data_IF_476583831765
#
_entry.id   IF_476583831765
#
_cell.length_a   1.000
_cell.length_b   1.000
_cell.length_c   1.000
_cell.angle_alpha   90.00
_cell.angle_beta   90.00
_cell.angle_gamma   90.00
#
_symmetry.space_group_name_H-M   'P 1'
#
loop_
_entity.id
_entity.type
_entity.pdbx_description
1 polymer ?
#
# COMPACT_ATOMS: atom_id res chain seq x y z
N UNK A 1 -3.93 -16.67 0.35
CA UNK A 1 -5.09 -16.12 0.00
C UNK A 1 -6.30 -17.70 0.03
N UNK A 2 -7.87 -16.99 0.07
CA UNK A 2 -8.46 -17.96 0.47
C UNK A 2 -9.14 -18.62 -1.56
N UNK A 3 -8.46 -17.93 -2.39
CA UNK A 3 -8.86 -18.34 -3.95
C UNK A 3 -7.65 -18.14 -4.53
N UNK A 4 -6.72 -19.46 -5.08
CA UNK A 4 -5.65 -19.94 -5.67
C UNK A 4 -5.18 -18.61 -6.90
N UNK A 5 -6.99 -18.59 -7.70
CA UNK A 5 -6.62 -17.98 -9.00
C UNK A 5 -5.93 -16.21 -8.89
N UNK A 6 -6.62 -16.02 -7.24
CA UNK A 6 -5.50 -14.62 -7.16
C UNK A 6 -4.11 -14.12 -7.30
N UNK A 7 -3.39 -15.56 -7.31
CA UNK A 7 -2.54 -15.16 -7.57
C UNK A 7 -1.60 -14.68 -8.89
N UNK A 8 -2.95 -14.78 -10.06
CA UNK A 8 -2.38 -14.15 -11.31
C UNK A 8 -2.92 -12.96 -11.41
N UNK A 9 -3.50 -12.41 -10.48
CA UNK A 9 -4.44 -10.92 -10.48
C UNK A 9 -3.58 -10.01 -9.46
N UNK A 10 -3.45 -10.29 -8.14
CA UNK A 10 -2.58 -9.89 -7.02
C UNK A 10 -1.21 -10.61 -6.85
N UNK A 11 -0.37 -10.91 -8.03
CA UNK A 11 1.19 -11.58 -7.37
C UNK A 11 1.52 -11.26 -5.85
N UNK A 12 1.73 -9.84 -5.52
CA UNK A 12 2.51 -9.43 -4.68
C UNK A 12 1.91 -8.24 -3.69
N UNK A 13 0.55 -8.99 -3.36
CA UNK A 13 -0.76 -8.34 -2.28
C UNK A 13 0.26 -8.92 -0.72
N UNK A 14 0.21 -7.57 -0.02
CA UNK A 14 0.30 -7.53 0.79
C UNK A 14 -0.14 -9.06 2.03
N UNK A 15 -1.80 -9.37 1.93
CA UNK A 15 -2.55 -10.62 2.35
C UNK A 15 -2.09 -11.75 1.76
N UNK A 16 -1.30 -11.88 0.63
CA UNK A 16 -0.50 -13.03 0.49
C UNK A 16 0.25 -13.75 1.14
N UNK A 17 0.86 -13.49 2.21
CA UNK A 17 1.65 -13.32 3.21
C UNK A 17 1.03 -13.96 4.55
N UNK A 18 1.90 -14.67 4.85
CA UNK A 18 1.63 -14.78 6.37
C UNK A 18 2.34 -13.96 7.44
N UNK A 19 1.72 -13.61 8.70
CA UNK A 19 2.60 -13.12 9.64
C UNK A 19 3.25 -13.83 10.33
N UNK A 20 4.37 -13.19 11.08
CA UNK A 20 5.46 -13.96 12.10
C UNK A 20 4.74 -14.73 13.03
N UNK A 21 3.24 -14.88 13.30
CA UNK A 21 2.44 -15.87 13.88
C UNK A 21 2.01 -17.10 13.52
N UNK A 22 2.23 -17.09 11.49
CA UNK A 22 1.40 -17.88 10.85
C UNK A 22 0.01 -17.68 10.28
N UNK A 23 -0.48 -16.69 11.07
CA UNK A 23 -1.56 -15.96 10.37
C UNK A 23 -2.32 -14.77 9.03
N UNK A 24 -3.54 -15.35 9.07
CA UNK A 24 -3.53 -14.22 7.63
C UNK A 24 -4.53 -13.29 8.33
N UNK A 25 -4.83 -12.38 7.07
CA UNK A 25 -6.04 -11.31 7.84
C UNK A 25 -7.44 -12.08 7.56
N UNK A 26 -7.77 -12.50 6.98
CA UNK A 26 -8.88 -13.64 6.22
C UNK A 26 -9.76 -14.18 7.87
N UNK A 27 -10.49 -13.37 7.98
CA UNK A 27 -10.92 -14.27 8.96
C UNK A 27 -12.00 -15.56 9.05
N UNK A 28 -12.02 -16.64 10.27
CA UNK A 28 -12.87 -17.16 10.33
C UNK A 28 -14.10 -17.14 10.26
N UNK A 29 -15.41 -17.78 9.31
CA UNK A 29 -16.75 -17.45 9.39
C UNK A 29 -17.89 -17.63 10.17
N UNK A 30 -16.85 -18.42 11.14
CA UNK A 30 -17.77 -18.87 12.43
C UNK A 30 -17.42 -18.35 13.62
N UNK A 31 -16.35 -17.07 13.09
CA UNK A 31 -15.90 -16.47 14.71
C UNK A 31 -16.12 -14.71 14.07
N UNK A 32 -16.68 -14.91 12.76
CA UNK A 32 -17.34 -13.43 12.38
C UNK A 32 -18.51 -12.82 13.42
N UNK A 33 -18.84 -11.56 14.44
CA UNK A 33 -20.47 -11.34 14.80
C UNK A 33 -21.04 -11.68 14.06
N UNK A 34 -22.27 -12.15 14.42
CA UNK A 34 -23.59 -11.82 13.80
C UNK A 34 -23.84 -10.71 13.15
N UNK A 35 -23.81 -9.27 13.73
CA UNK A 35 -23.87 -7.86 12.76
C UNK A 35 -23.22 -8.16 11.93
N UNK A 36 -21.59 -8.61 11.71
CA UNK A 36 -21.02 -8.74 10.64
C UNK A 36 -21.72 -9.77 9.60
N UNK A 37 -21.89 -10.95 10.06
CA UNK A 37 -22.69 -12.05 8.69
C UNK A 37 -23.68 -11.66 7.99
N UNK A 38 -24.39 -10.74 9.17
CA UNK A 38 -25.96 -10.26 8.70
C UNK A 38 -25.77 -9.26 7.11
N UNK A 39 -24.58 -8.61 6.99
CA UNK A 39 -24.27 -7.42 5.95
C UNK A 39 -23.05 -8.25 5.00
N UNK A 40 -22.89 -9.52 5.37
CA UNK A 40 -22.18 -10.20 4.01
C UNK A 40 -23.44 -11.53 3.00
N UNK A 41 -23.04 -11.12 2.11
CA UNK A 41 -23.52 -12.36 0.75
C UNK A 41 -23.40 -13.30 0.50
N UNK A 42 -23.95 -13.97 0.97
CA UNK A 42 -24.14 -15.59 0.75
C UNK A 42 -24.17 -16.04 -0.55
N UNK A 43 -23.35 -16.85 -0.94
CA UNK A 43 -23.20 -17.12 -2.50
C UNK A 43 -23.59 -19.07 -2.51
N UNK A 44 -24.95 -19.60 -2.28
CA UNK A 44 -25.23 -20.90 -1.99
C UNK A 44 -24.49 -21.82 -3.52
N UNK A 45 -24.62 -20.79 -4.93
CA UNK A 45 -24.02 -21.47 -6.10
C UNK A 45 -22.83 -21.99 -6.06
N UNK A 46 -21.99 -22.06 -4.93
CA UNK A 46 -20.63 -22.71 -5.28
C UNK A 46 -20.54 -23.81 -4.39
N UNK A 47 -19.80 -24.40 -5.40
CA UNK A 47 -19.75 -25.99 -5.42
C UNK A 47 -19.45 -26.57 -3.65
N UNK A 48 -18.78 -25.85 -3.03
CA UNK A 48 -17.82 -26.21 -2.14
C UNK A 48 -18.49 -25.17 -0.97
N UNK A 49 -18.89 -26.01 0.27
CA UNK A 49 -19.07 -24.96 1.39
C UNK A 49 -17.67 -24.46 1.80
N UNK A 50 -16.94 -24.58 1.61
CA UNK A 50 -15.54 -24.39 2.02
C UNK A 50 -15.12 -22.75 1.00
N UNK A 51 -16.05 -22.95 -0.43
CA UNK A 51 -15.63 -21.81 -0.87
C UNK A 51 -16.40 -20.80 -0.88
N UNK A 52 -17.81 -21.03 -0.46
CA UNK A 52 -18.32 -20.28 0.12
C UNK A 52 -18.17 -19.26 1.53
N UNK A 53 -17.39 -19.93 2.47
CA UNK A 53 -17.14 -19.77 3.53
C UNK A 53 -15.64 -18.73 3.39
N UNK A 54 -14.58 -19.17 2.20
CA UNK A 54 -13.57 -18.25 1.75
C UNK A 54 -14.16 -17.19 1.23
N UNK A 55 -15.65 -17.02 0.36
CA UNK A 55 -15.84 -15.93 -0.35
C UNK A 55 -16.76 -14.92 1.11
N UNK A 56 -17.16 -15.00 1.91
CA UNK A 56 -17.68 -14.71 2.73
C UNK A 56 -16.37 -13.97 3.88
N UNK A 57 -15.60 -14.61 4.48
CA UNK A 57 -14.30 -13.88 4.28
C UNK A 57 -13.54 -12.68 3.72
N UNK A 58 -13.32 -13.22 2.29
CA UNK A 58 -13.37 -12.31 1.45
C UNK A 58 -14.03 -10.72 1.63
N UNK A 59 -15.11 -11.13 1.48
CA UNK A 59 -15.89 -9.84 1.67
C UNK A 59 -16.03 -8.72 2.90
N UNK A 60 -15.45 -9.99 4.25
CA UNK A 60 -15.26 -9.05 5.34
C UNK A 60 -14.44 -7.81 5.50
N UNK A 61 -13.41 -8.50 4.51
CA UNK A 61 -12.14 -7.76 4.53
C UNK A 61 -11.86 -6.52 3.31
N UNK A 62 -13.09 -7.24 2.60
CA UNK A 62 -12.77 -5.91 1.56
C UNK A 62 -13.98 -5.07 1.71
N UNK A 63 -15.44 -5.54 2.70
CA UNK A 63 -15.90 -4.20 3.37
C UNK A 63 -15.56 -3.34 4.82
N UNK A 64 -14.11 -3.50 5.14
CA UNK A 64 -13.42 -3.04 6.03
C UNK A 64 -13.73 -3.86 7.17
N UNK A 65 -14.09 -5.30 7.46
CA UNK A 65 -14.16 -5.79 8.78
C UNK A 65 -12.53 -5.46 9.80
N UNK A 66 -12.54 -5.23 11.12
CA UNK A 66 -11.45 -4.86 11.89
C UNK A 66 -12.03 -5.30 13.16
N UNK A 67 -11.36 -7.17 13.56
CA UNK A 67 -11.76 -7.82 14.17
C UNK A 67 -10.50 -8.46 15.18
N UNK A 68 -10.44 -8.55 15.87
CA UNK A 68 -9.78 -9.94 16.96
C UNK A 68 -10.21 -11.56 16.94
N UNK A 69 -11.19 -11.77 16.06
CA UNK A 69 -11.46 -13.36 16.01
C UNK A 69 -10.69 -13.87 15.05
N UNK A 70 -10.94 -15.11 15.05
CA UNK A 70 -9.50 -16.41 14.46
C UNK A 70 -9.51 -16.13 13.28
N UNK A 71 -8.08 -16.27 12.43
CA UNK A 71 -7.89 -16.40 10.92
C UNK A 71 -7.61 -17.54 10.38
N UNK A 72 -7.71 -17.91 9.32
CA UNK A 72 -6.73 -18.94 8.21
C UNK A 72 -5.95 -18.58 8.74
N UNK A 73 -5.16 -19.78 8.78
CA UNK A 73 -3.34 -20.04 8.87
C UNK A 73 -3.11 -20.64 7.39
N UNK A 74 -3.71 -21.46 6.78
CA UNK A 74 -4.11 -21.74 5.39
C UNK A 74 -5.03 -21.90 4.83
N UNK A 75 -4.99 -22.39 3.04
CA UNK A 75 -6.15 -22.85 2.55
C UNK A 75 -6.11 -23.58 1.91
N UNK A 76 -7.17 -24.60 1.91
CA UNK A 76 -7.22 -25.60 1.02
C UNK A 76 -7.72 -25.19 -0.66
N UNK A 77 -7.40 -26.76 -1.21
CA UNK A 77 -7.86 -26.16 -2.65
C UNK A 77 -8.93 -26.75 -3.05
N UNK A 78 -9.61 -25.47 -3.33
CA UNK A 78 -11.09 -25.35 -4.07
C UNK A 78 -11.27 -26.09 -5.44
N UNK A 79 -12.40 -26.60 -6.20
CA UNK A 79 -12.71 -26.90 -7.05
C UNK A 79 -12.55 -25.95 -7.98
N UNK A 80 -12.01 -26.03 -9.13
CA UNK A 80 -11.61 -24.73 -10.54
C UNK A 80 -12.67 -23.69 -10.81
N UNK A 81 -14.31 -24.92 -11.09
CA UNK A 81 -15.46 -23.73 -11.24
C UNK A 81 -15.46 -22.49 -10.15
N UNK A 82 -15.51 -23.04 -8.81
CA UNK A 82 -15.49 -22.38 -7.60
C UNK A 82 -14.49 -20.84 -7.34
N UNK A 83 -13.73 -21.71 -8.12
CA UNK A 83 -12.26 -20.07 -8.49
C UNK A 83 -12.68 -19.32 -9.31
N UNK A 84 -13.10 -19.80 -10.68
CA UNK A 84 -13.54 -18.87 -11.93
C UNK A 84 -14.63 -18.35 -11.19
N UNK A 85 -15.72 -18.33 -10.28
CA UNK A 85 -16.93 -18.06 -9.93
C UNK A 85 -16.61 -17.25 -9.11
N UNK A 86 -15.63 -17.18 -7.97
CA UNK A 86 -15.19 -16.31 -7.15
C UNK A 86 -14.05 -14.92 -8.50
N UNK A 87 -13.50 -15.11 -8.93
CA UNK A 87 -12.95 -14.05 -9.81
C UNK A 87 -13.55 -13.57 -11.06
N UNK A 88 -15.22 -14.07 -11.25
CA UNK A 88 -16.11 -13.85 -12.07
C UNK A 88 -17.04 -12.45 -11.08
N UNK A 89 -17.00 -12.83 -10.26
CA UNK A 89 -18.07 -12.11 -9.23
C UNK A 89 -17.33 -10.59 -8.19
N UNK A 90 -15.93 -11.03 -8.42
CA UNK A 90 -15.31 -10.16 -7.50
C UNK A 90 -14.25 -9.00 -8.54
N UNK A 91 -13.93 -9.59 -10.13
CA UNK A 91 -12.73 -9.05 -10.27
C UNK A 91 -13.44 -8.61 -12.17
N UNK A 92 -12.75 -7.74 -12.66
CA UNK A 92 -13.27 -7.23 -14.02
C UNK A 92 -13.03 -8.76 -15.04
N UNK A 93 -14.22 -8.89 -15.63
CA UNK A 93 -14.19 -10.05 -16.64
C UNK A 93 -12.83 -9.94 -17.35
N UNK A 94 -12.19 -8.78 -17.74
CA UNK A 94 -10.74 -8.68 -18.45
C UNK A 94 -9.24 -10.22 -17.79
N UNK A 95 -9.77 -9.66 -16.67
CA UNK A 95 -8.61 -10.19 -15.68
C UNK A 95 -9.06 -12.13 -15.53
N UNK A 96 -10.43 -11.67 -15.54
CA UNK A 96 -11.15 -13.96 -15.95
C UNK A 96 -10.74 -14.04 -17.16
N UNK A 97 -10.55 -13.68 -18.27
CA UNK A 97 -9.68 -14.33 -19.44
C UNK A 97 -8.60 -14.13 -19.14
N UNK A 98 -7.73 -13.48 -18.75
CA UNK A 98 -6.09 -13.54 -18.60
C UNK A 98 -5.93 -14.09 -17.73
N UNK A 99 -6.69 -14.85 -16.14
CA UNK A 99 -6.46 -15.94 -15.61
C UNK A 99 -5.94 -17.60 -16.85
N UNK A 100 -7.62 -17.32 -17.35
CA UNK A 100 -7.97 -18.51 -18.46
C UNK A 100 -6.86 -18.46 -19.46
N UNK A 101 -6.05 -17.79 -19.83
CA UNK A 101 -4.92 -17.84 -20.77
C UNK A 101 -3.68 -18.27 -19.96
N UNK A 102 -3.57 -17.35 -18.95
CA UNK A 102 -2.08 -18.32 -18.07
C UNK A 102 -2.26 -19.49 -17.68
N UNK A 103 -3.97 -20.44 -17.44
CA UNK A 103 -3.72 -21.44 -16.96
C UNK A 103 -3.73 -22.25 -17.85
N UNK A 104 -4.00 -22.18 -19.11
CA UNK A 104 -4.18 -22.98 -20.74
C UNK A 104 -2.51 -22.93 -20.79
N UNK A 105 -1.71 -21.51 -21.00
CA UNK A 105 -0.62 -21.41 -21.01
C UNK A 105 0.64 -22.13 -20.37
N UNK A 106 0.06 -22.16 -18.96
CA UNK A 106 0.88 -22.84 -18.38
C UNK A 106 0.67 -24.74 -17.74
N UNK A 107 -0.03 -25.27 -18.46
CA UNK A 107 -0.08 -26.65 -19.04
C UNK A 107 -1.11 -27.21 -18.12
N UNK A 108 -3.03 -26.37 -18.15
CA UNK A 108 -3.30 -27.05 -16.86
C UNK A 108 -4.54 -27.94 -17.87
N UNK A 109 -5.26 -28.62 -17.48
CA UNK A 109 -6.04 -29.56 -18.09
C UNK A 109 -7.11 -28.27 -18.66
N UNK A 110 -7.38 -28.87 -20.71
CA UNK A 110 -7.86 -27.57 -21.15
C UNK A 110 -9.53 -27.92 -21.16
N UNK A 111 -9.70 -29.43 -20.81
CA UNK A 111 -11.10 -29.73 -20.30
C UNK A 111 -11.85 -29.21 -19.17
N UNK A 112 -11.06 -29.21 -18.32
CA UNK A 112 -11.91 -28.65 -16.73
C UNK A 112 -11.52 -27.51 -16.77
N UNK A 113 -10.48 -26.33 -16.99
CA UNK A 113 -10.39 -25.34 -17.27
C UNK A 113 -11.67 -24.22 -18.12
N UNK A 114 -11.72 -24.81 -19.76
CA UNK A 114 -12.67 -24.59 -20.05
C UNK A 114 -13.99 -24.57 -19.57
N UNK A 115 -14.31 -26.20 -19.12
CA UNK A 115 -15.78 -26.43 -18.65
C UNK A 115 -15.86 -25.52 -17.44
N UNK A 116 -15.23 -25.76 -16.44
CA UNK A 116 -15.50 -24.54 -15.67
C UNK A 116 -15.64 -22.87 -15.37
N UNK A 117 -14.66 -22.23 -16.55
CA UNK A 117 -15.22 -21.25 -17.29
C UNK A 117 -16.55 -20.58 -18.13
N UNK A 118 -17.02 -21.67 -18.61
CA UNK A 118 -18.02 -21.88 -19.06
C UNK A 118 -19.13 -21.52 -18.66
N UNK A 119 -19.22 -22.85 -17.70
CA UNK A 119 -20.46 -23.03 -15.91
C UNK A 119 -20.40 -22.20 -15.25
N UNK A 120 -19.80 -20.78 -15.46
CA UNK A 120 -20.03 -19.20 -14.50
C UNK A 120 -19.81 -17.86 -15.46
N UNK A 121 -20.66 -18.47 -16.82
CA UNK A 121 -20.67 -17.21 -17.28
C UNK A 121 -21.88 -16.74 -17.10
N UNK A 122 -23.02 -16.98 -16.44
CA UNK A 122 -24.11 -16.23 -15.42
C UNK A 122 -23.77 -15.70 -14.05
N UNK A 123 -22.54 -15.62 -13.90
CA UNK A 123 -21.95 -14.78 -12.42
C UNK A 123 -21.96 -13.27 -12.92
N UNK A 124 -22.75 -12.83 -12.18
CA UNK A 124 -22.49 -10.89 -12.75
C UNK A 124 -21.46 -10.67 -11.66
N UNK A 125 -21.00 -9.81 -12.36
CA UNK A 125 -19.77 -9.29 -11.15
C UNK A 125 -20.54 -8.30 -9.77
N UNK A 126 -20.15 -7.98 -8.51
CA UNK A 126 -20.69 -7.48 -7.48
C UNK A 126 -19.40 -6.54 -7.36
N UNK A 127 -19.77 -5.06 -6.95
CA UNK A 127 -19.13 -4.24 -6.01
C UNK A 127 -19.47 -4.31 -4.89
N UNK A 128 -18.44 -5.28 -4.07
CA UNK A 128 -18.46 -5.52 -2.93
C UNK A 128 -18.43 -4.34 -1.83
N UNK A 129 -17.57 -3.26 -1.67
CA UNK A 129 -17.55 -2.07 -1.55
C UNK A 129 -18.43 -1.36 -1.31
N UNK A 130 -20.01 -1.30 -1.69
CA UNK A 130 -21.11 -1.06 -1.32
C UNK A 130 -21.52 -1.82 -0.59
N UNK A 131 -21.34 -0.94 0.44
CA UNK A 131 -22.03 -1.42 2.19
C UNK A 131 -21.02 -1.74 2.93
N UNK A 132 -19.91 -1.11 2.98
CA UNK A 132 -18.48 -1.09 4.33
C UNK A 132 -19.55 -0.85 5.13
N UNK A 133 -18.32 -1.51 6.48
CA UNK A 133 -19.14 -1.51 8.21
C UNK A 133 -18.70 -0.17 8.21
N UNK A 134 -20.08 0.55 9.14
CA UNK A 134 -19.93 1.41 9.83
C UNK A 134 -18.80 1.05 11.06
N UNK A 135 -18.37 2.45 11.82
CA UNK A 135 -18.28 2.07 12.51
C UNK A 135 -18.53 3.59 13.92
N UNK A 136 -19.87 3.40 13.79
CA UNK A 136 -21.21 4.57 14.26
C UNK A 136 -20.38 4.93 16.08
N UNK A 137 -19.59 4.06 16.49
CA UNK A 137 -19.01 4.73 17.98
C UNK A 137 -17.81 4.95 17.97
N UNK A 138 -17.28 5.19 16.31
CA UNK A 138 -15.68 6.46 16.01
C UNK A 138 -16.00 7.59 16.70
N UNK A 139 -16.99 8.37 16.13
CA UNK A 139 -17.27 10.13 16.15
C UNK A 139 -17.77 10.19 17.65
N UNK A 140 -18.58 9.47 18.02
CA UNK A 140 -18.33 9.67 20.08
C UNK A 140 -17.21 9.43 20.76
N UNK A 141 -16.13 8.28 20.37
CA UNK A 141 -15.25 7.90 20.89
C UNK A 141 -14.08 8.98 21.82
N UNK A 142 -13.96 8.85 23.02
CA UNK A 142 -13.69 9.68 23.35
C UNK A 142 -12.21 8.81 23.79
N UNK A 143 -11.22 9.53 23.17
CA UNK A 143 -9.78 8.53 23.13
C UNK A 143 -9.24 8.96 24.74
N UNK A 144 -8.72 8.03 25.49
CA UNK A 144 -8.17 8.05 26.60
C UNK A 144 -6.79 8.33 25.83
N UNK A 145 -5.60 8.23 25.09
CA UNK A 145 -4.59 8.55 24.68
C UNK A 145 -4.54 10.01 24.20
N UNK A 146 -5.81 10.65 23.47
CA UNK A 146 -5.20 12.02 23.52
C UNK A 146 -5.12 12.75 25.16
N UNK A 147 -6.07 12.44 25.71
CA UNK A 147 -6.37 12.74 27.28
C UNK A 147 -5.02 12.69 28.09
N UNK A 148 -4.26 11.60 27.79
CA UNK A 148 -2.69 11.53 28.16
C UNK A 148 -1.66 12.45 27.86
N UNK A 149 -2.21 13.17 26.84
CA UNK A 149 -1.67 14.14 25.98
C UNK A 149 -0.08 13.78 25.17
N UNK A 150 0.50 12.63 24.86
CA UNK A 150 1.40 12.43 24.62
C UNK A 150 1.96 12.80 23.82
N UNK A 151 3.87 13.13 23.44
CA UNK A 151 5.01 13.88 22.67
C UNK A 151 4.44 13.08 21.60
N UNK A 152 3.83 13.87 20.04
CA UNK A 152 4.24 13.19 18.66
C UNK A 152 5.65 14.12 18.60
N UNK A 153 6.12 13.08 17.47
CA UNK A 153 7.10 13.88 16.52
C UNK A 153 6.68 13.61 14.98
N UNK A 154 6.52 15.00 14.99
CA UNK A 154 5.93 14.84 13.44
C UNK A 154 7.47 14.96 12.39
N UNK A 155 7.63 14.24 11.30
CA UNK A 155 8.73 14.17 10.63
C UNK A 155 8.67 14.70 9.49
N UNK A 156 9.39 15.73 9.21
CA UNK A 156 8.98 16.37 7.65
C UNK A 156 10.25 16.21 6.88
N UNK A 157 10.98 15.57 5.66
CA UNK A 157 12.04 15.65 4.93
C UNK A 157 11.62 16.61 3.63
N UNK A 158 12.77 17.24 3.58
CA UNK A 158 12.54 18.39 2.39
C UNK A 158 13.65 18.52 1.68
N UNK A 159 13.36 18.72 0.68
CA UNK A 159 14.73 19.04 -0.30
C UNK A 159 14.19 20.22 -1.61
N UNK A 160 14.15 21.60 -1.73
CA UNK A 160 13.83 22.33 -2.38
C UNK A 160 12.48 22.94 -3.04
N UNK A 161 12.11 22.85 -1.64
CA UNK A 161 10.48 23.27 -1.60
C UNK A 161 9.86 23.72 -0.63
N UNK A 162 10.60 25.62 -0.32
CA UNK A 162 10.46 26.38 0.93
C UNK A 162 9.17 26.77 0.55
N UNK A 163 8.47 27.61 -0.47
CA UNK A 163 6.90 27.53 -0.74
C UNK A 163 5.73 26.88 -0.10
N UNK A 164 5.96 25.11 -0.51
CA UNK A 164 5.22 24.61 0.12
C UNK A 164 5.35 24.03 1.36
N UNK A 165 6.52 24.01 1.53
CA UNK A 165 6.86 23.56 3.07
C UNK A 165 5.83 24.72 4.34
N UNK A 166 6.23 26.19 3.70
CA UNK A 166 5.98 27.06 4.45
C UNK A 166 4.17 27.20 4.97
N UNK A 167 3.80 26.28 3.69
CA UNK A 167 1.77 26.28 4.04
C UNK A 167 2.24 24.56 4.86
N UNK A 168 2.63 23.74 4.64
CA UNK A 168 3.06 22.16 5.34
C UNK A 168 2.91 23.22 6.92
N UNK A 169 4.15 23.95 7.35
CA UNK A 169 4.56 24.62 8.66
C UNK A 169 3.14 24.94 8.92
N UNK A 170 2.25 25.89 8.15
CA UNK A 170 1.48 26.75 8.55
C UNK A 170 0.12 26.29 9.31
N UNK A 171 -0.82 24.58 8.22
CA UNK A 171 -1.30 23.90 8.91
C UNK A 171 -1.11 23.02 9.75
N UNK A 172 0.32 23.13 10.67
CA UNK A 172 0.90 22.32 11.46
C UNK A 172 0.33 23.44 13.08
N UNK A 173 1.02 24.69 12.62
CA UNK A 173 0.88 25.76 13.64
C UNK A 173 -1.14 26.18 14.33
N UNK A 174 -1.95 25.26 12.82
CA UNK A 174 -2.98 25.17 13.44
C UNK A 174 -3.45 24.40 13.76
N UNK A 175 -2.94 23.11 14.23
CA UNK A 175 -3.62 21.58 14.99
C UNK A 175 -4.05 22.40 16.24
N UNK A 176 -5.42 21.26 16.42
CA UNK A 176 -6.02 21.60 17.87
C UNK A 176 -5.17 20.56 18.74
N UNK A 177 -4.43 19.56 18.48
CA UNK A 177 -3.32 18.67 19.48
C UNK A 177 -2.04 19.63 19.69
N UNK A 178 -1.66 20.23 20.19
CA UNK A 178 -0.94 20.46 20.86
C UNK A 178 0.18 19.98 20.89
N UNK A 179 0.68 18.98 21.70
CA UNK A 179 1.74 18.83 22.26
C UNK A 179 2.71 17.70 21.53
N UNK A 180 3.22 18.51 20.20
CA UNK A 180 4.15 17.57 19.45
C UNK A 180 5.51 18.29 18.96
N UNK A 181 6.15 17.86 18.55
CA UNK A 181 7.73 18.62 17.93
C UNK A 181 7.65 18.26 16.51
N UNK A 182 8.25 18.64 15.56
CA UNK A 182 8.27 18.96 14.38
C UNK A 182 9.93 18.82 14.11
N UNK A 183 9.92 17.44 13.58
CA UNK A 183 11.72 17.49 13.03
C UNK A 183 11.72 17.34 11.42
N UNK A 184 12.19 18.67 10.57
CA UNK A 184 12.55 19.00 9.45
C UNK A 184 13.81 18.53 8.90
N UNK A 185 14.06 17.64 8.14
CA UNK A 185 15.04 17.08 7.64
C UNK A 185 15.79 17.99 6.50
N UNK A 186 16.02 18.85 5.82
CA UNK A 186 16.51 19.68 5.36
C UNK A 186 17.68 19.53 4.13
N UNK A 187 17.57 18.81 2.77
CA UNK A 187 18.71 18.63 2.05
C UNK A 187 18.56 19.30 1.27
N UNK A 188 18.16 21.02 1.16
CA UNK A 188 18.02 21.87 0.24
C UNK A 188 19.83 22.10 -0.21
N UNK A 189 20.15 22.51 -1.72
CA UNK A 189 21.13 22.98 -1.82
C UNK A 189 21.33 24.67 -1.43
N UNK A 190 19.84 25.28 -1.25
CA UNK A 190 20.41 26.69 -0.77
C UNK A 190 19.93 26.37 0.62
N UNK A 191 19.82 26.02 1.22
CA UNK A 191 20.00 25.36 2.65
C UNK A 191 19.75 26.77 3.49
N UNK A 192 19.04 27.13 4.05
CA UNK A 192 18.57 28.33 4.75
C UNK A 192 17.72 28.36 6.27
N UNK A 193 18.64 28.35 7.43
CA UNK A 193 18.19 27.61 8.42
C UNK A 193 16.87 28.97 8.98
N UNK A 194 17.21 30.33 8.44
CA UNK A 194 16.46 31.31 8.95
C UNK A 194 14.73 31.11 8.51
N UNK A 195 14.38 30.50 7.52
CA UNK A 195 13.22 30.27 7.08
C UNK A 195 12.82 29.64 8.05
N UNK A 196 13.05 28.60 9.16
CA UNK A 196 12.49 28.02 9.71
C UNK A 196 11.85 28.83 11.23
N UNK A 197 13.06 30.05 11.45
CA UNK A 197 12.98 30.97 12.63
C UNK A 197 11.19 31.69 12.95
N UNK A 198 10.55 31.46 11.67
CA UNK A 198 9.56 32.69 11.44
C UNK A 198 7.87 31.56 12.39
N UNK A 199 8.12 30.39 12.48
CA UNK A 199 7.00 29.51 12.54
C UNK A 199 7.01 29.50 13.97
N UNK A 200 5.91 29.11 14.60
CA UNK A 200 5.91 28.82 16.08
C UNK A 200 5.71 27.87 17.13
N UNK A 201 6.72 26.68 16.33
CA UNK A 201 6.65 25.47 16.07
C UNK A 201 7.80 24.85 17.13
N UNK A 202 7.91 24.14 17.72
CA UNK A 202 9.12 23.16 18.18
C UNK A 202 9.37 22.42 17.39
N UNK A 203 10.77 23.45 16.27
CA UNK A 203 11.16 22.32 15.34
C UNK A 203 12.40 22.19 15.58
N UNK A 204 12.79 20.96 15.03
CA UNK A 204 14.50 20.20 15.46
C UNK A 204 14.89 20.51 14.18
N UNK A 205 15.79 21.46 13.57
CA UNK A 205 16.19 21.39 12.02
C UNK A 205 17.35 20.63 12.18
N UNK A 206 17.54 20.07 11.01
CA UNK A 206 18.86 18.98 10.60
C UNK A 206 19.33 18.90 9.46
N UNK A 207 20.32 19.80 8.62
CA UNK A 207 20.71 19.65 7.26
C UNK A 207 21.33 18.46 7.66
N UNK A 208 21.26 17.79 6.14
CA UNK A 208 21.64 16.60 5.40
C UNK A 208 21.76 16.85 4.09
N UNK A 209 23.81 16.34 3.68
CA UNK A 209 24.24 17.06 2.50
C UNK A 209 23.33 15.85 1.38
N UNK A 210 23.36 14.41 1.83
CA UNK A 210 22.85 13.68 0.81
C UNK A 210 21.53 13.48 0.60
N UNK A 211 21.73 13.26 -0.81
CA UNK A 211 20.05 13.62 -1.13
C UNK A 211 19.44 12.31 -0.99
N UNK A 212 18.92 11.95 0.21
CA UNK A 212 18.52 10.61 0.16
C UNK A 212 17.16 10.37 1.63
N UNK A 213 15.82 9.91 0.84
CA UNK A 213 14.73 10.01 1.83
C UNK A 213 14.39 9.11 2.46
N UNK A 214 14.76 7.75 2.09
CA UNK A 214 15.18 6.93 3.79
C UNK A 214 16.19 7.62 4.64
N UNK A 215 17.12 7.79 4.42
CA UNK A 215 17.91 8.22 5.22
C UNK A 215 17.24 9.64 6.06
N UNK A 216 17.08 10.35 5.20
CA UNK A 216 16.71 11.47 5.98
C UNK A 216 15.35 11.27 6.90
N UNK A 217 14.15 10.17 6.78
CA UNK A 217 12.93 9.26 7.83
C UNK A 217 14.34 9.09 8.70
N UNK A 218 15.25 8.34 8.46
CA UNK A 218 15.56 7.19 9.56
C UNK A 218 16.78 7.97 10.20
N UNK A 219 17.03 9.23 10.11
CA UNK A 219 17.69 10.72 10.53
C UNK A 219 16.95 10.80 11.97
N UNK A 220 15.80 11.40 11.31
CA UNK A 220 14.93 12.08 11.98
C UNK A 220 14.00 11.07 13.24
N UNK A 221 13.80 9.58 12.37
CA UNK A 221 12.75 8.88 13.79
C UNK A 221 14.26 8.46 14.78
N UNK A 222 15.68 8.54 14.85
CA UNK A 222 16.63 8.33 15.57
C UNK A 222 16.72 9.80 16.72
N UNK A 223 16.44 10.81 16.03
CA UNK A 223 16.06 11.39 17.02
C UNK A 223 14.90 12.35 17.40
N UNK A 224 13.96 11.56 17.15
CA UNK A 224 13.13 11.87 17.61
C UNK A 224 12.58 11.62 18.89
N UNK A 225 12.00 12.62 20.09
CA UNK A 225 11.36 12.23 21.47
C UNK A 225 10.25 11.54 22.00
N UNK A 226 9.32 11.77 21.05
CA UNK A 226 7.85 11.12 21.17
C UNK A 226 8.06 10.06 20.94
N UNK A 227 6.77 9.23 21.68
CA UNK A 227 6.71 7.63 21.31
C UNK A 227 5.33 7.36 19.96
N UNK A 228 4.90 8.66 18.84
CA UNK A 228 4.15 8.39 18.12
C UNK A 228 5.04 9.67 17.15
N UNK A 229 5.17 8.32 16.38
CA UNK A 229 5.72 9.02 14.80
C UNK A 229 4.84 9.69 13.93
N UNK A 230 4.60 10.87 13.34
CA UNK A 230 3.89 11.22 12.36
C UNK A 230 4.99 11.70 11.28
N UNK A 231 4.59 10.29 10.09
CA UNK A 231 5.36 10.77 9.19
C UNK A 231 4.30 11.76 7.85
N UNK A 232 5.35 12.99 7.35
CA UNK A 232 4.43 14.04 6.88
C UNK A 232 5.16 14.10 5.72
N UNK A 233 4.91 14.85 4.58
CA UNK A 233 5.52 15.31 3.54
C UNK A 233 5.39 16.96 3.30
N UNK A 234 6.69 17.25 2.69
CA UNK A 234 6.81 19.12 2.87
C UNK A 234 5.62 19.82 1.48
N UNK A 235 4.91 18.45 0.45
CA UNK A 235 4.26 19.30 -0.05
C UNK A 235 2.73 18.51 -0.56
N UNK A 236 2.17 18.90 0.71
CA UNK A 236 0.84 18.50 1.75
C UNK A 236 -0.03 19.61 2.48
N UNK A 237 -1.36 19.42 2.33
CA UNK A 237 -2.10 20.03 3.21
C UNK A 237 -3.18 19.25 3.81
N UNK A 238 -3.66 19.78 5.24
CA UNK A 238 -3.97 18.86 6.31
C UNK A 238 -4.97 19.63 7.10
N UNK A 239 -6.29 18.84 7.63
CA UNK A 239 -7.11 19.86 8.47
C UNK A 239 -6.42 19.98 9.88
N UNK A 240 -7.03 20.84 10.56
CA UNK A 240 -6.79 21.27 12.12
C UNK A 240 -6.76 20.00 12.92
N UNK A 241 -7.83 18.78 12.97
CA UNK A 241 -7.91 17.64 13.39
C UNK A 241 -7.15 16.83 13.20
N UNK A 242 -6.00 16.85 12.10
CA UNK A 242 -5.55 15.71 11.65
C UNK A 242 -4.50 14.88 12.05
N UNK A 243 -4.22 15.73 13.29
CA UNK A 243 -3.45 14.85 14.23
C UNK A 243 -3.95 13.94 15.25
N UNK A 244 -5.08 14.75 15.66
CA UNK A 244 -6.04 14.06 16.49
C UNK A 244 -6.77 12.95 16.07
N UNK A 245 -7.13 13.07 14.60
CA UNK A 245 -7.85 11.85 13.75
C UNK A 245 -6.85 10.43 13.86
N UNK A 246 -5.67 10.83 13.65
CA UNK A 246 -4.84 9.55 13.67
C UNK A 246 -4.45 8.99 14.92
N UNK A 247 -4.51 9.52 16.51
CA UNK A 247 -4.21 9.16 17.52
C UNK A 247 -5.32 8.43 18.35
N UNK A 248 -6.71 9.25 17.76
CA UNK A 248 -8.17 8.65 18.09
C UNK A 248 -8.22 7.14 17.40
N UNK A 249 -7.54 7.20 15.67
CA UNK A 249 -7.55 5.62 15.21
C UNK A 249 -6.89 4.59 16.07
N UNK A 250 -5.67 4.96 16.22
CA UNK A 250 -4.97 3.83 17.38
C UNK A 250 -5.23 3.85 18.40
N UNK A 251 -6.00 4.38 19.34
CA UNK A 251 -6.62 4.06 20.55
C UNK A 251 -7.81 3.20 20.13
N UNK A 252 -8.86 4.05 19.42
CA UNK A 252 -10.46 3.25 19.13
C UNK A 252 -9.97 1.71 18.60
N UNK A 253 -8.98 1.58 17.61
CA UNK A 253 -9.24 0.75 17.01
C UNK A 253 -8.08 -0.62 17.68
N UNK A 254 -7.39 -0.32 18.51
CA UNK A 254 -5.97 -1.02 19.55
C UNK A 254 -4.75 -1.28 18.59
N UNK A 255 -4.72 -0.16 17.54
CA UNK A 255 -3.79 -0.26 16.55
C UNK A 255 -2.52 -0.01 16.32
N UNK A 256 -1.36 -0.21 15.88
CA UNK A 256 0.08 -0.17 15.63
C UNK A 256 0.03 0.95 15.16
N UNK A 257 -0.29 1.84 13.81
CA UNK A 257 0.08 2.78 13.02
C UNK A 257 -1.75 2.76 12.11
N UNK A 258 -1.82 4.17 11.77
CA UNK A 258 -3.33 4.46 11.45
C UNK A 258 -2.50 5.53 10.16
N UNK A 259 -2.60 4.52 8.93
CA UNK A 259 -2.48 5.18 7.54
C UNK A 259 -3.42 5.95 7.34
N UNK A 260 -3.83 7.43 6.95
CA UNK A 260 -4.49 8.24 6.53
C UNK A 260 -4.80 8.64 4.91
N UNK A 261 -5.70 8.97 4.47
CA UNK A 261 -6.19 8.95 3.23
C UNK A 261 -5.50 9.76 2.58
N UNK A 262 -4.60 9.76 1.19
CA UNK A 262 -4.24 10.56 0.24
C UNK A 262 -4.95 10.96 -0.73
N UNK A 263 -5.38 12.48 -1.13
CA UNK A 263 -6.45 12.76 -1.60
C UNK A 263 -5.44 13.68 -3.36
N UNK A 264 -5.38 13.56 -3.96
CA UNK A 264 -4.65 14.18 -5.37
C UNK A 264 -5.58 15.33 -5.71
N UNK A 265 -5.02 16.55 -6.09
CA UNK A 265 -6.07 17.76 -6.53
C UNK A 265 -6.28 17.46 -8.15
N UNK A 266 -5.20 16.29 -8.51
CA UNK A 266 -5.40 16.45 -10.39
C UNK A 266 -5.50 14.48 -10.04
N UNK A 267 -6.92 14.00 -10.94
CA UNK A 267 -6.83 13.51 -11.74
C UNK A 267 -6.85 11.67 -11.15
N UNK A 268 -7.58 11.53 -10.27
CA UNK A 268 -7.81 10.10 -9.29
C UNK A 268 -8.96 10.21 -8.56
N UNK A 269 -10.36 9.87 -8.85
CA UNK A 269 -11.50 9.55 -7.59
C UNK A 269 -10.65 8.75 -6.62
N UNK A 270 -10.91 9.06 -5.25
CA UNK A 270 -10.47 8.74 -4.47
C UNK A 270 -10.81 7.40 -4.52
N UNK A 271 -10.09 5.92 -4.68
CA UNK A 271 -10.60 4.73 -4.17
C UNK A 271 -11.90 4.53 -3.45
N UNK A 272 -12.72 3.67 -3.76
CA UNK A 272 -14.34 3.48 -2.48
C UNK A 272 -13.22 2.89 -1.54
N UNK A 273 -12.47 2.09 -1.69
CA UNK A 273 -12.06 1.54 -0.58
C UNK A 273 -11.15 2.59 0.58
N UNK A 274 -11.06 3.46 0.51
CA UNK A 274 -10.41 4.50 1.45
C UNK A 274 -11.45 5.84 1.92
N UNK A 275 -12.41 5.13 1.38
CA UNK A 275 -13.49 6.27 2.34
C UNK A 275 -14.19 5.75 3.52
N UNK A 276 -13.71 4.48 4.40
CA UNK A 276 -13.95 3.62 5.22
C UNK A 276 -13.06 3.25 6.11
N UNK A 277 -12.79 2.85 7.06
CA UNK A 277 -11.99 2.83 7.74
C UNK A 277 -11.68 1.09 7.44
N UNK A 278 -10.83 0.44 7.30
CA UNK A 278 -10.44 -0.88 6.84
C UNK A 278 -8.29 -1.25 7.55
N UNK A 279 -8.41 -2.61 7.49
CA UNK A 279 -6.97 -2.89 7.57
C UNK A 279 -6.72 -2.74 6.46
N UNK A 280 -5.36 -1.76 6.49
CA UNK A 280 -4.27 -1.34 5.45
C UNK A 280 -3.44 -2.06 4.49
N UNK A 281 -3.54 -2.53 3.34
CA UNK A 281 -2.88 -3.50 2.32
C UNK A 281 -1.61 -2.79 1.63
N UNK A 282 -1.87 -0.91 2.28
CA UNK A 282 -0.25 -0.72 1.96
C UNK A 282 -0.05 0.83 3.28
N UNK A 283 1.17 1.43 2.86
CA UNK A 283 1.59 2.51 3.74
C UNK A 283 1.84 3.96 2.68
N UNK A 284 1.19 4.67 3.55
CA UNK A 284 1.64 6.30 2.38
C UNK A 284 2.69 6.41 3.58
N UNK A 285 3.89 6.94 3.52
CA UNK A 285 4.61 7.24 4.32
C UNK A 285 4.55 9.05 4.59
N UNK A 286 3.99 9.83 3.61
CA UNK A 286 3.39 10.84 3.71
C UNK A 286 2.33 11.18 4.35
N UNK A 287 1.34 10.30 4.82
CA UNK A 287 -0.06 10.75 5.62
C UNK A 287 0.17 9.58 6.89
N UNK A 288 0.68 9.18 7.24
CA UNK A 288 0.66 7.95 8.60
C UNK A 288 1.16 7.93 9.81
N UNK A 289 0.83 7.31 10.96
CA UNK A 289 0.84 7.88 12.58
C UNK A 289 1.27 6.43 12.80
N UNK A 290 2.67 6.77 13.20
CA UNK A 290 3.63 4.84 13.31
C UNK A 290 3.78 4.68 15.19
N UNK A 291 3.29 4.13 16.19
CA UNK A 291 4.51 3.59 17.32
C UNK A 291 5.55 2.87 17.12
N UNK A 292 6.57 3.95 17.44
CA UNK A 292 8.04 4.21 17.81
C UNK A 292 8.43 2.83 18.03
N UNK A 293 7.45 2.01 19.02
CA UNK A 293 7.94 0.63 19.17
C UNK A 293 7.98 -0.43 17.52
N UNK A 294 6.88 -0.25 16.67
CA UNK A 294 7.24 -0.74 15.40
C UNK A 294 8.59 -0.77 15.13
N UNK A 295 9.49 0.61 15.00
CA UNK A 295 10.63 0.88 14.68
C UNK A 295 12.00 0.37 14.83
N UNK A 296 11.57 -0.03 16.63
CA UNK A 296 12.48 -0.82 17.69
C UNK A 296 11.98 -2.17 17.14
N UNK A 297 11.11 -2.91 17.03
CA UNK A 297 10.51 -4.27 16.82
C UNK A 297 11.09 -4.93 15.09
N UNK A 298 10.79 -3.68 14.31
CA UNK A 298 11.27 -4.24 12.82
C UNK A 298 12.08 -3.54 12.05
N UNK A 299 13.21 -2.85 12.36
CA UNK A 299 13.87 -1.66 12.18
C UNK A 299 13.58 -0.66 11.43
N UNK A 300 14.39 -0.07 11.13
CA UNK A 300 14.24 1.64 9.98
C UNK A 300 13.94 1.26 9.18
N UNK A 301 13.94 2.24 7.83
CA UNK A 301 13.45 1.76 6.34
C UNK A 301 14.92 1.42 6.00
N UNK A 302 14.49 0.27 4.45
CA UNK A 302 15.47 0.06 3.81
C UNK A 302 15.91 1.04 3.01
N UNK A 303 17.13 1.25 3.23
CA UNK A 303 17.83 2.13 2.10
C UNK A 303 18.33 1.52 0.89
N UNK A 304 17.65 0.11 0.23
CA UNK A 304 18.17 -0.47 -0.72
C UNK A 304 16.70 0.31 -1.73
N UNK A 305 15.88 1.19 -1.20
CA UNK A 305 14.72 1.64 -1.92
C UNK A 305 15.13 3.27 -2.06
N UNK A 306 16.82 3.78 -1.53
CA UNK A 306 17.31 5.11 -1.92
C UNK A 306 16.66 5.76 -3.37
N UNK A 307 16.52 6.71 -3.68
CA UNK A 307 16.38 7.25 -5.00
C UNK A 307 15.36 5.84 -6.07
N UNK A 308 14.15 5.08 -5.94
CA UNK A 308 13.39 4.28 -6.64
C UNK A 308 11.90 4.14 -5.64
N UNK A 309 11.24 4.01 -6.28
CA UNK A 309 10.00 3.44 -5.79
C UNK A 309 9.94 2.24 -4.90
N UNK A 310 9.14 2.04 -3.84
CA UNK A 310 8.70 0.92 -3.19
C UNK A 310 8.99 0.95 -1.98
N UNK A 311 9.66 1.94 -1.29
CA UNK A 311 10.27 2.14 0.32
C UNK A 311 8.71 1.84 1.56
N UNK A 312 7.89 2.73 0.90
CA UNK A 312 6.73 2.63 1.53
C UNK A 312 5.69 1.07 1.56
N UNK A 313 6.08 0.53 0.76
CA UNK A 313 5.57 -0.47 0.39
C UNK A 313 6.18 -1.70 0.82
N UNK A 314 7.50 -1.46 0.99
CA UNK A 314 8.64 -2.32 1.83
C UNK A 314 8.16 -2.07 3.51
N UNK A 315 8.11 -1.27 3.91
CA UNK A 315 8.26 -0.93 5.26
C UNK A 315 6.63 -1.47 5.77
N UNK A 316 5.74 -0.89 4.78
CA UNK A 316 4.23 -1.41 5.48
C UNK A 316 3.96 -2.69 5.41
N UNK A 317 4.65 -3.85 3.98
CA UNK A 317 4.78 -4.89 4.17
C UNK A 317 5.45 -5.94 5.10
N UNK A 318 6.68 -4.80 5.88
CA UNK A 318 7.41 -5.70 7.15
C UNK A 318 6.39 -5.55 8.13
N UNK A 319 5.86 -4.40 8.66
CA UNK A 319 4.95 -4.06 9.27
C UNK A 319 3.55 -5.44 9.57
N UNK A 320 3.19 -5.63 8.16
CA UNK A 320 2.24 -6.37 8.32
C UNK A 320 2.89 -8.30 8.07
N UNK A 321 3.96 -8.46 7.66
CA UNK A 321 4.36 -10.01 8.09
C UNK A 321 4.99 -10.26 9.48
N UNK A 322 5.33 -9.14 10.40
CA UNK A 322 5.80 -9.20 11.73
C UNK A 322 4.05 -8.87 12.07
N UNK A 323 2.86 -8.67 11.70
CA UNK A 323 1.51 -8.99 12.38
C UNK A 323 1.43 -7.43 13.29
N UNK A 324 1.86 -6.44 12.73
CA UNK A 324 1.57 -5.37 13.69
C UNK A 324 -0.20 -4.60 12.55
N UNK A 325 -0.91 -4.05 13.11
CA UNK A 325 -1.96 -3.60 12.89
C UNK A 325 -2.18 -2.23 12.38
N UNK A 326 -2.35 -1.98 10.75
CA UNK A 326 -2.55 -0.78 10.20
C UNK A 326 -3.33 -0.49 9.53
N UNK A 327 -4.06 0.27 10.42
CA UNK A 327 -5.74 0.56 9.60
C UNK A 327 -5.73 1.51 8.89
N UNK A 328 -6.08 1.88 7.71
CA UNK A 328 -6.32 2.94 6.24
C UNK A 328 -7.48 4.14 7.65
N UNK A 329 -7.58 5.05 7.50
CA UNK A 329 -8.07 6.43 8.19
C UNK A 329 -8.63 6.90 7.70
N UNK A 330 -9.89 7.26 7.01
CA UNK A 330 -10.67 7.96 6.27
C UNK A 330 -11.06 9.83 6.96
N UNK A 331 -10.52 9.60 8.24
CA UNK A 331 -10.89 10.73 9.06
C UNK A 331 -9.48 12.08 8.78
N UNK A 332 -8.31 11.03 9.17
CA UNK A 332 -6.98 11.57 8.72
C UNK A 332 -6.36 11.99 7.43
N UNK A 333 -7.06 12.95 6.46
CA UNK A 333 -7.51 13.11 4.83
C UNK A 333 -5.81 14.21 5.34
N UNK A 334 -4.98 14.38 4.10
CA UNK A 334 -4.22 14.86 3.31
C UNK A 334 -4.50 15.08 1.81
N UNK A 335 -4.61 16.58 1.32
CA UNK A 335 -4.29 16.56 0.10
C UNK A 335 -3.02 17.09 -0.40
N UNK A 336 -2.82 15.76 -0.92
CA UNK A 336 -0.97 15.88 -1.61
C UNK A 336 -0.97 16.25 -3.01
N UNK A 337 -0.39 18.14 -3.41
CA UNK A 337 -0.14 18.71 -3.95
C UNK A 337 0.81 17.86 -5.32
N UNK A 338 1.17 17.11 -5.30
CA UNK A 338 2.06 16.43 -6.12
C UNK A 338 2.82 17.47 -6.98
N UNK A 339 3.54 18.65 -6.62
CA UNK A 339 4.30 19.26 -7.18
C UNK A 339 5.41 18.58 -8.19
N UNK A 340 5.01 19.31 -8.98
CA UNK A 340 6.11 18.84 -10.49
C UNK A 340 7.95 19.02 -10.08
N UNK A 341 8.14 19.98 -9.25
CA UNK A 341 9.87 20.13 -8.98
C UNK A 341 9.97 19.58 -7.66
N UNK A 342 11.08 20.03 -7.00
CA UNK A 342 12.02 19.64 -5.56
C UNK A 342 11.71 17.97 -5.31
N UNK A 343 12.04 17.89 -4.27
CA UNK A 343 12.01 16.50 -3.52
C UNK A 343 12.48 15.52 -4.26
N UNK A 344 11.76 14.52 -4.21
CA UNK A 344 12.09 12.87 -4.87
C UNK A 344 12.26 13.37 -6.26
N UNK A 345 11.70 13.86 -6.87
CA UNK A 345 11.55 14.49 -8.21
C UNK A 345 13.09 14.70 -8.71
N UNK A 346 14.02 15.26 -7.93
CA UNK A 346 15.29 16.09 -8.18
C UNK A 346 16.31 14.38 -8.40
N UNK A 347 16.14 13.67 -8.07
CA UNK A 347 16.91 12.34 -7.60
C UNK A 347 16.35 11.01 -8.53
N UNK A 348 17.09 10.09 -8.63
CA UNK A 348 16.45 8.64 -8.62
C UNK A 348 14.99 8.74 -9.82
N UNK A 349 14.91 7.42 -9.86
CA UNK A 349 13.56 6.67 -10.66
C UNK A 349 11.94 6.87 -9.53
N UNK A 350 11.51 7.63 -10.37
CA UNK A 350 9.98 7.40 -9.28
C UNK A 350 8.62 7.53 -10.42
N UNK A 351 9.09 6.93 -11.27
CA UNK A 351 8.06 5.62 -12.27
C UNK A 351 8.67 4.19 -11.79
N UNK A 352 7.50 3.55 -10.98
CA UNK A 352 8.19 2.15 -11.43
C UNK A 352 8.26 1.66 -12.71
N UNK A 353 7.24 1.81 -13.51
CA UNK A 353 7.70 1.09 -14.79
C UNK A 353 7.64 1.82 -16.19
N UNK A 354 7.57 3.57 -16.14
CA UNK A 354 8.10 3.72 -17.03
C UNK A 354 9.90 4.23 -16.80
N UNK A 355 10.68 4.75 -17.95
CA UNK A 355 12.03 4.88 -17.87
C UNK A 355 12.51 5.83 -18.64
N UNK A 356 13.62 6.05 -17.57
CA UNK A 356 13.94 7.95 -18.11
C UNK A 356 14.76 7.96 -19.57
N UNK A 357 15.10 6.31 -20.30
CA UNK A 357 15.42 6.69 -21.57
C UNK A 357 15.26 5.32 -22.06
N UNK A 358 15.15 5.00 -23.04
CA UNK A 358 14.69 3.76 -23.61
C UNK A 358 15.63 2.68 -23.14
N UNK A 359 16.77 2.50 -22.62
CA UNK A 359 17.29 1.39 -21.89
C UNK A 359 17.41 1.26 -20.83
N UNK A 360 16.92 1.92 -20.37
CA UNK A 360 16.52 2.15 -18.41
C UNK A 360 15.80 0.40 -17.94
N UNK A 361 16.04 0.20 -16.85
CA UNK A 361 16.03 -1.51 -16.08
C UNK A 361 14.01 -1.17 -16.46
N UNK A 362 12.98 -2.05 -16.53
CA UNK A 362 12.04 -1.63 -16.53
C UNK A 362 11.02 -3.20 -16.16
N UNK A 363 10.52 -3.60 -14.49
CA UNK A 363 10.41 -2.22 -14.03
C UNK A 363 11.69 -1.43 -13.22
N UNK A 364 11.64 -0.52 -12.55
CA UNK A 364 13.05 -0.16 -11.95
C UNK A 364 13.54 -1.28 -10.41
N UNK A 365 14.85 -1.42 -10.50
CA UNK A 365 15.12 -2.39 -9.72
C UNK A 365 14.23 -2.82 -8.60
N UNK A 366 14.20 -1.90 -7.86
CA UNK A 366 13.76 -1.77 -6.76
C UNK A 366 12.60 -2.25 -6.67
N UNK A 367 11.21 -2.44 -7.21
CA UNK A 367 10.29 -3.30 -7.78
C UNK A 367 10.54 -4.48 -7.47
N UNK A 368 11.57 -5.23 -8.72
CA UNK A 368 12.19 -6.84 -8.49
C UNK A 368 12.62 -6.92 -7.14
N UNK A 369 13.37 -6.22 -6.27
CA UNK A 369 13.81 -6.39 -5.32
C UNK A 369 12.78 -6.83 -4.45
N UNK A 370 11.87 -5.75 -4.22
CA UNK A 370 11.17 -5.98 -3.25
C UNK A 370 9.92 -7.19 -3.36
N UNK A 371 9.31 -7.44 -5.28
CA UNK A 371 9.16 -8.90 -5.37
C UNK A 371 9.14 -9.50 -4.73
N UNK A 372 10.87 -10.43 -5.11
CA UNK A 372 11.51 -11.13 -5.27
C UNK A 372 12.24 -11.39 -3.71
N UNK A 373 12.48 -10.68 -3.08
CA UNK A 373 12.49 -10.68 -1.59
C UNK A 373 11.78 -11.54 -0.52
N UNK A 374 10.40 -11.15 -1.37
CA UNK A 374 9.08 -11.63 -0.20
C UNK A 374 7.87 -12.18 -0.75
N UNK A 375 7.71 -12.51 -2.45
CA UNK A 375 6.88 -12.95 -2.58
C UNK A 375 7.63 -14.23 -3.78
N UNK A 376 8.84 -14.20 -3.67
CA UNK A 376 9.52 -15.06 -4.26
C UNK A 376 9.72 -15.06 -6.15
N UNK A 377 10.13 -15.50 -7.12
CA UNK A 377 10.41 -15.73 -8.32
C UNK A 377 8.90 -15.83 -8.68
N UNK A 378 8.22 -16.83 -8.78
CA UNK A 378 7.39 -17.57 -9.41
C UNK A 378 5.93 -15.71 -9.35
N UNK A 379 6.14 -15.47 -8.36
CA UNK A 379 4.99 -14.12 -7.92
C UNK A 379 5.49 -13.32 -8.99
N UNK A 380 6.75 -12.98 -8.88
CA UNK A 380 7.32 -11.87 -9.42
C UNK A 380 7.17 -11.72 -11.17
N UNK A 381 7.78 -12.95 -11.36
CA UNK A 381 6.76 -13.61 -12.93
C UNK A 381 5.40 -13.40 -13.27
N UNK A 382 4.55 -13.49 -12.63
CA UNK A 382 3.23 -13.15 -12.70
C UNK A 382 2.77 -11.49 -12.28
N UNK A 383 3.85 -10.63 -11.78
CA UNK A 383 3.38 -9.33 -11.83
C UNK A 383 4.05 -8.95 -12.78
N UNK A 384 4.73 -9.13 -13.23
CA UNK A 384 5.71 -8.71 -14.47
C UNK A 384 4.84 -9.09 -15.62
N UNK A 385 4.47 -10.33 -16.05
CA UNK A 385 3.13 -10.46 -16.89
C UNK A 385 2.32 -9.83 -16.79
N UNK A 386 1.70 -9.08 -15.71
CA UNK A 386 0.50 -8.34 -15.60
C UNK A 386 1.07 -7.06 -16.08
N UNK A 387 1.79 -6.48 -15.34
CA UNK A 387 2.23 -5.64 -14.81
C UNK A 387 3.01 -4.93 -15.94
N UNK A 388 3.85 -4.95 -17.04
CA UNK A 388 4.73 -4.51 -18.03
C UNK A 388 3.55 -4.50 -19.25
N UNK A 389 2.87 -4.81 -19.72
CA UNK A 389 2.28 -4.73 -21.02
C UNK A 389 1.10 -3.50 -20.56
N UNK A 390 0.81 -3.41 -19.17
CA UNK A 390 0.16 -2.23 -18.60
C UNK A 390 0.75 -0.99 -18.41
N UNK A 391 2.20 -1.44 -18.50
CA UNK A 391 2.95 -0.10 -18.21
C UNK A 391 3.15 0.53 -19.65
N UNK A 392 3.20 0.03 -21.07
CA UNK A 392 3.36 0.43 -22.01
C UNK A 392 2.18 1.62 -22.36
N UNK A 393 1.41 1.03 -21.80
CA UNK A 393 0.13 2.49 -22.35
C UNK A 393 0.25 3.55 -21.16
N UNK A 394 -0.35 4.60 -22.17
CA UNK A 394 0.03 6.47 -21.55
C UNK A 394 -0.92 6.45 -20.25
N UNK A 395 -0.83 7.23 -19.25
CA UNK A 395 -1.53 7.16 -18.22
C UNK A 395 -3.24 7.63 -18.50
N UNK A 396 -3.03 8.75 -18.91
CA UNK A 396 -4.33 9.00 -19.39
C UNK A 396 -5.53 8.06 -20.68
N UNK A 397 -4.99 7.14 -21.01
CA UNK A 397 -5.64 5.55 -21.53
C UNK A 397 -5.92 4.35 -20.36
N UNK A 398 -5.30 4.48 -19.27
CA UNK A 398 -5.24 2.89 -18.18
C UNK A 398 -6.92 2.46 -17.84
N UNK A 399 -7.55 4.23 -18.10
CA UNK A 399 -8.89 3.25 -17.42
C UNK A 399 -9.69 3.22 -19.34
N UNK A 400 -9.27 3.33 -20.64
CA UNK A 400 -9.58 2.55 -21.95
C UNK A 400 -9.13 1.00 -21.73
N UNK A 401 -9.64 0.15 -21.67
CA UNK A 401 -9.56 -1.23 -21.33
C UNK A 401 -9.07 -1.78 -22.69
N UNK A 402 -9.59 -1.46 -23.83
CA UNK A 402 -9.63 -1.80 -25.25
C UNK A 402 -8.03 -1.39 -25.82
N UNK A 403 -7.36 0.38 -25.17
CA UNK A 403 -6.36 0.57 -25.07
C UNK A 403 -4.97 -0.52 -23.98
N UNK A 404 -5.96 -0.84 -23.16
CA UNK A 404 -5.12 -1.97 -21.62
C UNK A 404 -4.28 -2.95 -22.84
N UNK A 405 -5.03 -4.05 -24.18
CA UNK A 405 -5.17 -4.44 -24.74
C UNK A 405 -4.41 -4.67 -25.97
N UNK A 406 -4.04 -2.77 -26.44
CA UNK A 406 -2.78 -2.19 -27.22
C UNK A 406 -1.28 -2.58 -26.60
N UNK A 407 -1.70 -2.43 -25.22
CA UNK A 407 -0.16 -2.28 -24.29
C UNK A 407 0.12 -4.21 -24.73
N UNK A 408 -0.49 -5.15 -24.86
CA UNK A 408 -0.36 -6.50 -25.14
C UNK A 408 0.58 -6.31 -26.36
N UNK A 409 -0.27 -6.11 -27.33
CA UNK A 409 0.05 -6.03 -29.22
C UNK A 409 1.43 -5.32 -29.26
N UNK A 410 1.58 -3.74 -28.49
CA UNK A 410 2.99 -3.03 -28.56
C UNK A 410 4.26 -4.08 -28.05
N UNK A 411 4.10 -4.62 -26.65
CA UNK A 411 4.83 -5.81 -25.66
C UNK A 411 5.52 -6.61 -27.03
N UNK A 412 4.55 -7.07 -28.06
CA UNK A 412 4.93 -8.28 -28.70
C UNK A 412 5.78 -6.92 -30.15
N UNK A 413 5.38 -6.14 -30.55
CA UNK A 413 6.31 -5.72 -31.33
C UNK A 413 7.57 -5.46 -30.69
N UNK A 414 7.47 -4.82 -29.28
CA UNK A 414 9.06 -4.43 -28.99
C UNK A 414 9.47 -5.03 -28.12
N UNK A 415 9.43 -6.26 -28.43
CA UNK A 415 9.58 -7.84 -27.37
C UNK A 415 11.13 -7.72 -26.81
N UNK A 416 11.55 -7.89 -28.17
CA UNK A 416 13.14 -7.87 -27.84
C UNK A 416 13.76 -6.31 -26.70
N UNK A 417 13.27 -5.38 -26.80
CA UNK A 417 13.66 -4.69 -26.60
C UNK A 417 13.10 -4.55 -25.03
N UNK A 418 12.01 -4.51 -24.62
CA UNK A 418 11.18 -4.85 -23.33
C UNK A 418 11.82 -5.84 -22.65
N UNK A 419 12.33 -7.19 -23.19
CA UNK A 419 12.93 -8.23 -22.30
C UNK A 419 14.53 -7.65 -21.97
N UNK A 420 15.17 -7.25 -22.70
CA UNK A 420 15.99 -6.60 -22.35
C UNK A 420 16.39 -5.86 -21.29
N UNK A 421 15.55 -4.99 -21.53
CA UNK A 421 15.02 -3.99 -20.25
C UNK A 421 14.41 -4.95 -18.67
N UNK A 422 14.04 -5.80 -18.67
CA UNK A 422 13.53 -6.80 -18.14
C UNK A 422 14.77 -7.43 -17.30
N UNK A 423 15.60 -8.29 -18.12
CA UNK A 423 16.42 -8.97 -17.74
C UNK A 423 17.56 -7.86 -17.15
N UNK A 424 17.90 -6.57 -17.50
CA UNK A 424 18.21 -5.60 -16.78
C UNK A 424 17.96 -5.18 -15.41
N UNK A 425 16.97 -4.93 -15.30
CA UNK A 425 16.13 -4.86 -13.98
C UNK A 425 16.67 -5.86 -13.16
N UNK A 426 16.17 -7.38 -13.54
CA UNK A 426 16.18 -8.71 -12.80
C UNK A 426 17.61 -8.44 -12.57
N UNK A 427 18.66 -8.45 -13.17
CA UNK A 427 20.27 -8.74 -12.79
C UNK A 427 20.84 -7.31 -11.47
N UNK A 428 19.92 -6.16 -11.98
CA UNK A 428 20.22 -5.25 -10.64
C UNK A 428 19.98 -5.56 -9.44
N UNK A 429 18.03 -5.99 -9.33
CA UNK A 429 17.56 -6.93 -8.53
C UNK A 429 18.48 -7.90 -7.74
N UNK A 430 19.13 -8.82 -8.62
CA UNK A 430 19.40 -9.47 -7.83
C UNK A 430 21.19 -9.20 -7.17
N UNK A 431 21.98 -8.22 -7.82
CA UNK A 431 22.53 -7.40 -6.98
C UNK A 431 22.20 -6.88 -5.57
N UNK A 432 21.30 -6.20 -5.38
CA UNK A 432 20.63 -5.75 -4.13
C UNK A 432 20.40 -6.90 -3.41
N UNK A 433 19.80 -8.02 -3.98
CA UNK A 433 19.50 -9.37 -2.94
C UNK A 433 20.78 -9.80 -2.44
N UNK A 434 22.04 -9.85 -3.51
CA UNK A 434 23.00 -10.89 -2.45
C UNK A 434 23.97 -9.40 -1.60
N UNK A 435 23.33 -8.04 -1.96
CA UNK A 435 24.02 -6.79 -0.93
C UNK A 435 23.08 -6.86 0.76
N UNK A 436 22.01 -7.80 0.35
CA UNK A 436 21.16 -8.00 1.92
C UNK A 436 20.28 -6.18 1.48
N UNK A 437 19.22 -6.32 2.50
CA UNK A 437 18.74 -5.78 3.17
C UNK A 437 19.58 -4.44 3.77
N UNK A 438 19.58 -2.55 4.00
CA UNK A 438 19.93 -2.12 4.56
C UNK A 438 19.22 -1.08 5.70
N UNK A 439 18.82 -2.01 6.59
CA UNK A 439 17.74 -2.06 7.43
C UNK A 439 18.74 -1.47 9.06
N UNK A 440 18.58 -0.36 9.17
CA UNK A 440 19.05 -0.58 10.53
C UNK A 440 18.28 -0.37 11.66
N UNK A 441 19.00 -0.78 13.17
CA UNK A 441 17.99 -0.73 14.29
C UNK A 441 18.01 0.55 14.67
N UNK A 442 16.56 0.89 15.51
CA UNK A 442 16.27 1.85 16.28
C UNK A 442 16.96 2.11 17.58
#
# INVERSE_FOLDING_TARGET
MPFKFLKYIQPTHYFRLKSRYGKTVFPKVEHLPKAILDRLEVDNNYKSKLARDYDLSWQAIQKGYIGDGETYTDFERLPVVDEYRFIRKNFHAFWVIHVLVLRLLSFKNPFVELSAFFKTTDVKRNHIVKGAFPYDLYDTFKSPLIETNPLISVIIPTLNRYDYLNDVLKDLENQTYSNFEVIVVDQSDAFDSRFYESFNLRIQLIHQEEKALWLARNTAIKKSKGDLLLLFDDDSRVASNWIQEHIKTLDYFQSDMSSGVSISKVGAKVPDNYTFFRISDQLDTGNVLIKKEVFKQIGLFDRQFEKQRMGDGEYGLRANLFGCLNISNPKAERLHLKVGSGGLREMGSWDAFRTKNIFSPRPIPSVLYLYRKYFGIKSSLFALLKTVPISLVPYKFKNNQKLLILGYLILVLLFPLIFFQILKSWKLSSIKLREGAKIEKL
#
